data_IF_648120286530
#
_entry.id   IF_648120286530
#
_cell.length_a   1.000
_cell.length_b   1.000
_cell.length_c   1.000
_cell.angle_alpha   90.00
_cell.angle_beta   90.00
_cell.angle_gamma   90.00
#
_symmetry.space_group_name_H-M   'P 1'
#
loop_
_entity.id
_entity.type
_entity.pdbx_description
1 polymer ?
#
# COMPACT_ATOMS: atom_id res chain seq x y z
N UNK A 1 2.87 -21.46 3.61
CA UNK A 1 1.57 -20.72 3.67
C UNK A 1 1.10 -20.28 5.30
N UNK A 2 1.24 -18.90 4.98
CA UNK A 2 0.59 -17.92 5.91
C UNK A 2 -1.34 -18.63 6.93
N UNK A 3 -1.95 -18.49 7.35
CA UNK A 3 -2.93 -18.78 7.44
C UNK A 3 -3.69 -17.23 7.63
N UNK A 4 -5.38 -17.63 6.99
CA UNK A 4 -5.78 -16.27 7.51
C UNK A 4 -6.36 -15.15 9.23
N UNK A 5 -6.28 -16.00 9.57
CA UNK A 5 -6.26 -15.96 11.24
C UNK A 5 -5.21 -15.08 11.46
N UNK A 6 -4.03 -16.08 11.38
CA UNK A 6 -2.68 -14.82 11.59
C UNK A 6 -2.90 -13.46 10.65
N UNK A 7 -2.77 -13.88 9.65
CA UNK A 7 -3.18 -12.55 8.89
C UNK A 7 -3.74 -11.41 9.62
N UNK A 8 -5.26 -11.50 9.62
CA UNK A 8 -5.99 -10.84 10.83
C UNK A 8 -5.56 -10.18 11.82
N UNK A 9 -4.72 -11.48 12.57
CA UNK A 9 -4.22 -10.91 13.81
C UNK A 9 -3.03 -9.94 13.89
N UNK A 10 -2.49 -10.05 12.92
CA UNK A 10 -1.00 -9.25 12.48
C UNK A 10 -1.55 -7.86 11.66
N UNK A 11 -3.05 -7.76 11.35
CA UNK A 11 -3.51 -6.41 10.72
C UNK A 11 -3.89 -5.92 11.65
N UNK A 12 -4.69 -6.44 12.50
CA UNK A 12 -5.15 -5.71 13.77
C UNK A 12 -3.81 -4.90 14.90
N UNK A 13 -2.74 -6.31 14.86
CA UNK A 13 -1.54 -5.16 15.96
C UNK A 13 -0.72 -4.09 14.73
N UNK A 14 -0.90 -4.18 13.46
CA UNK A 14 -0.25 -3.06 12.93
C UNK A 14 -0.89 -1.86 12.60
N UNK A 15 -2.66 -1.68 13.38
CA UNK A 15 -2.86 -0.38 13.71
C UNK A 15 -2.52 -0.03 15.07
N UNK A 16 -2.52 -0.74 15.96
CA UNK A 16 -2.03 -0.33 17.23
C UNK A 16 -0.94 -0.17 17.42
N UNK A 17 0.25 -0.36 16.47
CA UNK A 17 1.71 -0.34 16.57
C UNK A 17 1.81 1.53 16.15
N UNK A 18 3.04 2.06 16.42
CA UNK A 18 3.13 3.49 15.57
C UNK A 18 3.69 3.25 14.09
N UNK A 19 3.15 2.49 13.59
CA UNK A 19 3.33 2.39 11.90
C UNK A 19 2.93 3.10 10.92
N UNK A 20 4.07 3.00 10.60
CA UNK A 20 4.19 3.63 8.92
C UNK A 20 2.77 3.97 8.39
N UNK A 21 2.10 4.30 7.93
CA UNK A 21 0.83 4.37 7.08
C UNK A 21 0.18 5.43 6.86
N UNK A 22 -0.29 5.39 5.57
CA UNK A 22 -0.57 6.51 4.86
C UNK A 22 -1.58 6.12 3.24
N UNK A 23 -2.29 6.75 2.49
CA UNK A 23 -2.38 7.30 1.62
C UNK A 23 -1.63 6.85 0.19
N UNK A 24 -1.53 5.78 -0.39
CA UNK A 24 -0.73 5.62 -1.18
C UNK A 24 -1.52 5.29 -2.97
N UNK A 25 -1.41 5.33 -4.08
CA UNK A 25 -1.98 5.03 -5.58
C UNK A 25 -1.29 3.12 -5.61
N UNK A 26 -2.21 2.30 -5.75
CA UNK A 26 -2.03 0.96 -5.86
C UNK A 26 -3.01 0.38 -7.56
N UNK A 27 -2.26 0.06 -8.70
CA UNK A 27 -2.35 -0.18 -9.70
C UNK A 27 -3.10 -1.66 -9.17
N UNK A 28 -4.55 -1.63 -9.82
CA UNK A 28 -5.25 -2.82 -9.88
C UNK A 28 -4.80 -3.82 -10.72
N UNK A 29 -4.47 -5.23 -10.39
CA UNK A 29 -4.37 -6.40 -11.31
C UNK A 29 -5.04 -6.76 -12.28
N UNK A 30 -6.22 -6.41 -12.22
CA UNK A 30 -7.45 -6.29 -13.49
C UNK A 30 -7.77 -5.77 -14.71
N UNK A 31 -8.20 -4.36 -13.72
CA UNK A 31 -8.47 -3.14 -14.51
C UNK A 31 -6.88 -2.34 -14.65
N UNK A 32 -6.04 -2.36 -14.95
CA UNK A 32 -4.84 -1.48 -14.46
C UNK A 32 -4.90 -0.33 -14.24
N UNK A 33 -6.10 0.10 -13.51
CA UNK A 33 -6.53 1.82 -13.09
C UNK A 33 -6.17 1.30 -11.23
N UNK A 34 -5.20 2.59 -11.37
CA UNK A 34 -4.89 3.00 -10.05
C UNK A 34 -5.92 3.57 -9.42
N UNK A 35 -5.80 3.01 -8.40
CA UNK A 35 -6.55 3.26 -7.00
C UNK A 35 -6.34 3.86 -5.48
N UNK A 36 -6.48 4.76 -4.96
CA UNK A 36 -5.79 5.46 -3.70
C UNK A 36 -6.31 4.14 -2.83
N UNK A 37 -5.61 4.06 -1.75
CA UNK A 37 -5.70 2.60 -1.03
C UNK A 37 -4.94 3.42 0.72
N UNK A 38 -5.42 3.06 1.54
CA UNK A 38 -4.77 3.29 2.96
C UNK A 38 -3.79 2.33 2.71
N UNK A 39 -2.47 2.35 3.23
CA UNK A 39 -1.80 1.49 3.45
C UNK A 39 -0.90 1.58 5.23
N UNK A 40 -0.54 0.50 5.82
CA UNK A 40 0.17 0.07 6.88
C UNK A 40 0.99 -1.00 7.24
N UNK A 41 2.09 -0.54 7.24
CA UNK A 41 3.46 -1.01 6.92
C UNK A 41 3.36 -1.86 8.35
N UNK A 42 3.73 -2.67 8.85
CA UNK A 42 3.97 -3.99 9.79
C UNK A 42 5.27 -4.71 9.66
N UNK A 43 6.49 -4.60 9.94
CA UNK A 43 7.46 -5.46 9.61
C UNK A 43 7.68 -5.50 8.19
N UNK A 44 7.47 -6.70 7.58
CA UNK A 44 7.89 -6.76 6.13
C UNK A 44 6.55 -6.78 5.94
N UNK A 45 5.21 -6.83 6.48
CA UNK A 45 3.87 -6.90 5.45
C UNK A 45 3.63 -5.54 5.32
N UNK A 46 2.74 -5.53 3.63
CA UNK A 46 2.56 -3.75 3.90
C UNK A 46 0.87 -4.52 3.29
N UNK A 47 -0.12 -3.93 4.70
CA UNK A 47 -1.48 -3.96 4.72
C UNK A 47 -2.08 -3.06 3.94
N UNK A 48 -2.98 -2.92 3.18
CA UNK A 48 -3.63 -2.22 2.16
C UNK A 48 -5.23 -2.55 2.48
N UNK A 49 -6.05 -0.71 2.49
CA UNK A 49 -7.42 -1.27 3.44
C UNK A 49 -8.32 -0.32 2.14
N UNK A 50 -9.68 -0.11 2.00
CA UNK A 50 -10.64 1.01 1.22
C UNK A 50 -10.05 2.20 1.68
N UNK A 51 -9.71 2.11 2.96
CA UNK A 51 -9.88 3.56 3.61
C UNK A 51 -9.28 3.41 4.44
N UNK A 52 -8.61 4.64 5.74
CA UNK A 52 -8.27 4.68 6.81
C UNK A 52 -9.10 3.96 8.10
N UNK A 53 -10.70 4.00 7.96
CA UNK A 53 -11.02 3.56 9.13
C UNK A 53 -12.23 2.27 8.72
N UNK A 54 -11.59 1.35 7.59
CA UNK A 54 -11.69 -0.32 7.78
C UNK A 54 -10.95 -1.11 8.25
N UNK A 55 -11.48 -1.78 9.31
CA UNK A 55 -10.91 -2.70 9.93
C UNK A 55 -9.68 -4.27 9.83
N UNK A 56 -10.65 -4.41 8.33
CA UNK A 56 -10.31 -5.41 7.79
C UNK A 56 -10.11 -5.06 6.77
N UNK A 57 -8.73 -5.67 6.55
CA UNK A 57 -7.55 -5.23 4.76
C UNK A 57 -8.14 -6.19 4.04
N UNK A 58 -8.25 -5.21 2.54
CA UNK A 58 -8.19 -5.21 1.64
C UNK A 58 -7.17 -6.36 0.74
N UNK A 59 -6.24 -6.65 1.61
CA UNK A 59 -4.93 -7.67 1.17
C UNK A 59 -3.83 -7.36 1.93
N UNK A 60 -2.95 -7.96 1.70
CA UNK A 60 -1.66 -7.79 2.04
C UNK A 60 -0.44 -7.75 0.84
N UNK A 61 0.61 -7.18 0.71
CA UNK A 61 2.01 -7.39 0.16
C UNK A 61 2.79 -8.04 1.16
N UNK A 62 4.00 -9.24 0.48
CA UNK A 62 5.38 -9.49 1.42
C UNK A 62 5.91 -8.79 0.75
N UNK A 63 6.64 -8.22 1.92
CA UNK A 63 7.69 -7.11 1.02
C UNK A 63 9.30 -8.00 1.48
N UNK A 64 9.11 -9.04 1.79
CA UNK A 64 10.62 -10.08 1.46
C UNK A 64 10.82 -10.06 0.18
N UNK A 65 12.29 -9.50 0.67
CA UNK A 65 13.11 -9.53 -1.14
C UNK A 65 12.71 -8.87 -2.00
N UNK A 66 11.70 -7.75 -1.75
CA UNK A 66 11.67 -6.69 -2.41
C UNK A 66 12.25 -5.67 -2.53
N UNK A 67 12.39 -4.81 -3.04
CA UNK A 67 13.19 -3.57 -3.52
C UNK A 67 12.34 -2.41 -4.48
N UNK A 68 12.73 -1.01 -4.17
CA UNK A 68 12.08 -0.02 -4.94
C UNK A 68 13.35 0.76 -5.47
N UNK A 69 13.19 0.79 -6.94
CA UNK A 69 14.11 1.90 -7.53
C UNK A 69 13.20 3.45 -7.65
N UNK A 70 13.90 4.21 -7.03
CA UNK A 70 13.53 5.56 -7.02
C UNK A 70 13.30 5.94 -9.11
N UNK A 71 11.77 6.03 -9.13
CA UNK A 71 12.20 6.87 -10.47
C UNK A 71 11.71 8.45 -10.68
N UNK A 72 13.01 9.02 -10.63
CA UNK A 72 12.17 10.52 -10.77
C UNK A 72 11.55 10.74 -12.72
N UNK A 73 10.55 10.84 -12.65
CA UNK A 73 9.62 11.46 -13.23
C UNK A 73 10.17 13.34 -13.42
N UNK A 74 10.48 12.97 -14.56
CA UNK A 74 11.59 14.57 -15.03
C UNK A 74 9.99 15.07 -15.41
N UNK A 75 9.29 15.94 -14.83
CA UNK A 75 7.98 16.66 -15.48
C UNK A 75 8.47 17.46 -17.04
N UNK A 76 8.01 17.06 -18.14
CA UNK A 76 8.61 17.34 -18.98
C UNK A 76 7.56 18.90 -18.75
N UNK A 77 8.61 20.29 -19.11
CA UNK A 77 8.09 21.44 -19.39
C UNK A 77 6.86 21.60 -20.48
N UNK A 78 5.81 21.70 -19.85
CA UNK A 78 4.46 22.01 -21.18
C UNK A 78 4.91 23.39 -21.99
N UNK A 79 5.25 23.50 -23.19
CA UNK A 79 5.35 24.54 -23.97
C UNK A 79 4.51 25.63 -23.19
N UNK A 80 4.70 26.92 -22.92
CA UNK A 80 4.01 28.10 -22.52
C UNK A 80 3.05 28.17 -24.19
N UNK A 81 1.96 28.20 -24.00
CA UNK A 81 0.84 28.43 -25.41
C UNK A 81 0.50 29.57 -24.76
N UNK A 82 1.77 30.84 -25.84
CA UNK A 82 1.34 32.29 -26.26
C UNK A 82 0.36 32.76 -26.50
#
# INVERSE_FOLDING_TARGET
>A
RMNDSQLAMLAEKARYDQSLSGYLHKRSADLAKWQLRWFVLYQNLLFYYENESCSRPSGVILLESSYCDRVVTVKSKEPDKQ
#
